data_IF_472445346545
#
_entry.id   IF_472445346545
#
_cell.length_a   1.000
_cell.length_b   1.000
_cell.length_c   1.000
_cell.angle_alpha   90.00
_cell.angle_beta   90.00
_cell.angle_gamma   90.00
#
_symmetry.space_group_name_H-M   'P 1'
#
loop_
_entity.id
_entity.type
_entity.pdbx_description
1 polymer ?
#
# COMPACT_ATOMS: atom_id res chain seq x y z
N UNK A 1 3.12 21.67 -5.46
CA UNK A 1 3.39 21.94 -4.01
C UNK A 1 3.56 20.88 -3.13
N UNK A 2 2.92 19.65 -3.37
CA UNK A 2 2.55 18.64 -2.73
C UNK A 2 3.84 17.33 -2.66
N UNK A 3 4.38 17.34 -3.26
CA UNK A 3 5.19 16.07 -3.45
C UNK A 3 6.48 15.79 -2.38
N UNK A 4 7.04 17.22 -2.33
CA UNK A 4 8.46 17.14 -1.38
C UNK A 4 7.93 17.34 0.11
N UNK A 5 6.63 17.59 0.31
CA UNK A 5 6.19 17.48 1.73
C UNK A 5 6.01 15.91 2.09
N UNK A 6 5.37 14.85 1.49
CA UNK A 6 5.04 13.57 1.31
C UNK A 6 6.47 12.55 1.37
N UNK A 7 7.22 13.03 0.21
CA UNK A 7 8.54 12.45 0.70
C UNK A 7 9.31 12.74 1.89
N UNK A 8 9.41 14.21 2.43
CA UNK A 8 9.71 14.73 3.36
C UNK A 8 9.26 13.62 4.78
N UNK A 9 7.93 13.67 4.85
CA UNK A 9 7.33 12.77 6.13
C UNK A 9 7.66 11.39 5.86
N UNK A 10 7.60 10.64 4.89
CA UNK A 10 8.24 9.28 4.35
C UNK A 10 9.79 9.08 5.14
N UNK A 11 11.18 9.82 4.78
CA UNK A 11 11.81 10.27 5.12
C UNK A 11 12.13 10.30 6.55
N UNK A 12 11.40 11.60 7.35
CA UNK A 12 11.54 11.50 8.68
C UNK A 12 10.58 10.57 9.50
N UNK A 13 10.09 9.61 8.87
CA UNK A 13 9.19 8.06 9.51
C UNK A 13 10.51 7.01 9.04
N UNK A 14 10.86 6.69 8.29
CA UNK A 14 12.02 5.69 8.05
C UNK A 14 13.16 6.12 8.79
N UNK A 15 13.44 7.56 9.05
CA UNK A 15 14.91 7.73 10.24
C UNK A 15 14.12 7.50 11.43
N UNK A 16 13.25 7.98 11.93
CA UNK A 16 12.69 7.64 13.13
C UNK A 16 12.66 5.81 13.50
N UNK A 17 12.20 4.93 12.67
CA UNK A 17 12.46 3.66 12.89
C UNK A 17 13.54 3.26 13.20
N UNK A 18 14.64 3.88 12.15
CA UNK A 18 15.91 2.85 12.03
C UNK A 18 16.67 3.23 13.42
N UNK A 19 15.98 4.46 13.89
CA UNK A 19 16.58 5.76 15.36
C UNK A 19 16.23 4.55 16.81
N UNK A 20 14.66 4.18 16.53
CA UNK A 20 13.74 3.43 17.39
C UNK A 20 14.35 1.70 17.52
N UNK A 21 15.50 1.21 16.66
CA UNK A 21 15.74 -0.21 16.95
C UNK A 21 16.85 -0.78 16.52
N UNK A 22 17.34 -1.81 17.08
CA UNK A 22 18.64 -2.37 16.91
C UNK A 22 18.88 -2.43 15.28
N UNK A 23 19.77 -1.41 14.89
CA UNK A 23 20.15 -1.69 13.01
C UNK A 23 20.43 -2.80 12.75
N UNK A 24 19.91 -3.40 11.46
CA UNK A 24 19.71 -4.81 11.19
C UNK A 24 19.36 -4.36 9.22
N UNK A 25 20.75 -4.33 8.88
CA UNK A 25 20.48 -4.20 7.45
C UNK A 25 19.27 -4.79 6.45
N UNK A 26 19.48 -6.26 6.47
CA UNK A 26 18.35 -7.04 5.59
C UNK A 26 16.78 -6.77 6.07
N UNK A 27 16.63 -6.68 7.95
CA UNK A 27 15.46 -6.26 8.16
C UNK A 27 14.91 -4.34 7.50
N UNK A 28 16.10 -3.67 7.24
CA UNK A 28 15.72 -2.01 7.03
C UNK A 28 15.76 -1.96 6.21
N UNK A 29 16.50 -3.06 4.92
CA UNK A 29 15.59 -2.51 3.37
C UNK A 29 14.32 -2.97 3.24
N UNK A 30 13.88 -4.42 4.10
CA UNK A 30 12.29 -4.57 3.92
C UNK A 30 11.38 -3.68 4.27
N UNK A 31 11.50 -3.37 5.62
CA UNK A 31 10.93 -2.00 5.67
C UNK A 31 10.89 -0.75 4.79
N UNK A 32 11.69 -0.46 4.36
CA UNK A 32 12.10 0.48 3.46
C UNK A 32 11.45 0.42 1.78
N UNK A 33 11.61 -1.18 1.61
CA UNK A 33 10.57 -1.29 0.20
C UNK A 33 9.15 -1.61 0.21
N UNK A 34 8.70 -1.73 2.04
CA UNK A 34 7.29 -2.09 2.34
C UNK A 34 6.65 -0.38 2.39
N UNK A 35 7.66 0.29 2.66
CA UNK A 35 7.02 1.76 3.26
C UNK A 35 6.75 2.49 1.74
N UNK A 36 7.79 2.20 0.74
CA UNK A 36 7.83 2.53 -0.76
C UNK A 36 6.47 2.14 -1.78
N UNK A 37 6.37 0.77 -1.22
CA UNK A 37 5.29 0.20 -2.11
C UNK A 37 3.82 0.71 -1.51
N UNK A 38 3.91 1.19 -0.39
CA UNK A 38 2.51 1.46 0.16
C UNK A 38 1.79 3.20 -0.23
N UNK A 39 2.97 3.84 -0.58
CA UNK A 39 3.45 5.34 -0.60
C UNK A 39 2.99 5.34 -2.60
N UNK A 40 3.19 4.46 -3.29
CA UNK A 40 3.28 4.14 -4.44
C UNK A 40 1.86 3.57 -4.86
N UNK A 41 0.93 2.67 -3.89
CA UNK A 41 -0.25 2.45 -3.56
C UNK A 41 -1.33 3.81 -3.69
N UNK A 42 -1.31 4.70 -3.02
CA UNK A 42 -1.42 5.67 -2.28
C UNK A 42 -1.89 6.72 -3.82
N UNK A 43 -1.01 6.94 -4.72
CA UNK A 43 -0.23 7.76 -6.14
C UNK A 43 -1.85 7.22 -7.43
N UNK A 44 -2.26 5.98 -6.93
CA UNK A 44 -3.44 5.77 -8.14
C UNK A 44 -4.78 6.89 -7.45
N UNK A 45 -4.92 7.95 -8.71
CA UNK A 45 -5.98 8.66 -8.59
C UNK A 45 -7.85 7.98 -8.79
N UNK A 46 -7.50 6.61 -8.58
CA UNK A 46 -8.64 5.51 -8.12
C UNK A 46 -9.27 5.27 -7.07
N UNK A 47 -10.27 5.94 -6.92
CA UNK A 47 -10.55 5.67 -5.31
C UNK A 47 -11.12 4.22 -5.03
N UNK A 48 -11.87 3.58 -5.81
CA UNK A 48 -11.99 1.80 -5.80
C UNK A 48 -10.96 1.13 -5.18
N UNK A 49 -9.75 1.48 -6.64
CA UNK A 49 -8.34 0.65 -6.43
C UNK A 49 -7.76 1.07 -4.97
N UNK A 50 -7.74 2.31 -4.10
CA UNK A 50 -7.09 2.43 -3.06
C UNK A 50 -7.94 1.98 -1.50
N UNK A 51 -9.29 1.91 -1.74
CA UNK A 51 -10.07 1.10 -1.28
C UNK A 51 -10.09 -0.24 -0.58
N UNK A 52 -9.76 -0.95 -1.76
CA UNK A 52 -9.44 -2.13 -1.67
C UNK A 52 -7.60 -2.85 -1.57
N UNK A 53 -6.99 -1.71 -1.52
CA UNK A 53 -5.94 -1.93 -0.77
C UNK A 53 -5.87 -1.55 0.10
N UNK A 54 -6.83 -0.02 0.75
CA UNK A 54 -6.95 -0.60 1.98
C UNK A 54 -7.36 -1.49 3.16
N UNK A 55 -8.47 -2.02 2.98
CA UNK A 55 -8.67 -3.72 2.85
C UNK A 55 -8.04 -4.90 3.24
N UNK A 56 -7.12 -4.66 1.69
CA UNK A 56 -6.01 -6.24 1.96
C UNK A 56 -5.02 -5.36 2.87
N UNK A 57 -4.66 -3.96 2.75
CA UNK A 57 -3.27 -3.54 3.62
C UNK A 57 -3.73 -4.28 5.64
N UNK A 58 -4.76 -3.80 5.65
CA UNK A 58 -5.65 -3.87 6.64
C UNK A 58 -5.43 -5.54 7.22
N UNK A 59 -4.91 -6.71 6.55
CA UNK A 59 -4.87 -8.16 6.69
C UNK A 59 -3.13 -7.97 7.36
N UNK A 60 -2.40 -7.20 7.07
CA UNK A 60 -1.27 -7.21 7.43
C UNK A 60 -1.38 -6.17 8.58
N UNK A 61 -2.19 -5.67 9.21
CA UNK A 61 -1.99 -4.66 10.53
C UNK A 61 -2.59 -5.58 11.81
N UNK A 62 -2.90 -7.07 11.46
CA UNK A 62 -3.64 -8.27 12.41
C UNK A 62 -4.86 -7.35 12.72
N UNK A 63 -6.04 -7.02 11.69
CA UNK A 63 -7.40 -6.61 12.23
C UNK A 63 -8.03 -7.82 11.59
N UNK A 64 -9.00 -7.99 12.61
CA UNK A 64 -9.79 -9.61 13.00
C UNK A 64 -10.34 -10.00 11.83
N UNK A 65 -10.17 -9.68 10.26
CA UNK A 65 -10.50 -9.88 8.79
C UNK A 65 -9.58 -10.46 8.17
N UNK A 66 -9.10 -12.31 7.65
CA UNK A 66 -8.52 -12.48 6.90
C UNK A 66 -8.99 -12.72 5.88
N UNK A 67 -9.18 -12.20 4.44
CA UNK A 67 -10.03 -12.74 3.18
C UNK A 67 -8.80 -14.36 2.71
N UNK A 68 -10.24 -15.03 2.39
CA UNK A 68 -9.88 -16.04 1.46
C UNK A 68 -9.09 -15.89 0.33
N UNK A 69 -8.18 -16.54 -0.68
CA UNK A 69 -8.01 -16.70 -2.00
C UNK A 69 -8.88 -15.85 -2.91
N UNK A 70 -9.53 -16.85 -3.05
CA UNK A 70 -11.36 -16.55 -3.72
C UNK A 70 -11.30 -15.16 -3.69
N UNK A 71 -11.80 -14.80 -2.28
CA UNK A 71 -12.51 -13.77 -1.78
C UNK A 71 -10.94 -12.30 -2.53
N UNK A 72 -10.00 -12.29 -2.20
CA UNK A 72 -9.00 -11.25 -2.96
C UNK A 72 -9.16 -11.15 -4.44
N UNK A 73 -9.08 -12.21 -5.20
CA UNK A 73 -9.28 -12.65 -6.47
C UNK A 73 -10.56 -12.09 -7.07
N UNK A 74 -11.54 -12.32 -6.49
CA UNK A 74 -12.99 -11.54 -6.93
C UNK A 74 -13.08 -10.04 -6.83
N UNK A 75 -12.51 -9.38 -5.83
CA UNK A 75 -12.42 -7.77 -5.47
C UNK A 75 -11.25 -7.41 -6.43
N UNK A 76 -9.91 -7.74 -6.81
CA UNK A 76 -9.10 -7.33 -7.83
C UNK A 76 -9.94 -7.37 -9.38
N UNK A 77 -10.70 -8.74 -9.48
CA UNK A 77 -11.28 -8.75 -10.89
C UNK A 77 -12.36 -8.24 -11.40
N UNK A 78 -13.07 -7.85 -10.20
CA UNK A 78 -14.05 -7.15 -10.58
C UNK A 78 -13.77 -5.57 -10.63
N UNK A 79 -12.97 -5.38 -10.44
CA UNK A 79 -12.40 -3.56 -10.48
C UNK A 79 -11.87 -4.01 -12.15
N UNK A 80 -10.70 -4.97 -12.10
CA UNK A 80 -10.26 -4.87 -13.56
C UNK A 80 -11.61 -4.58 -14.66
N UNK A 81 -12.47 -5.52 -14.47
CA UNK A 81 -13.39 -5.79 -15.54
C UNK A 81 -14.22 -4.31 -15.56
N UNK A 82 -14.57 -3.65 -14.51
CA UNK A 82 -15.08 -1.60 -14.39
C UNK A 82 -14.03 -1.34 -15.30
N UNK A 83 -12.57 -1.04 -14.96
CA UNK A 83 -11.79 -0.68 -15.80
C UNK A 83 -11.78 -1.10 -17.28
N UNK A 84 -12.19 -2.13 -17.72
CA UNK A 84 -11.62 -2.37 -18.97
C UNK A 84 -13.20 -2.07 -20.24
N UNK A 85 -14.46 -2.02 -18.68
CA UNK A 85 -15.47 -1.62 -19.42
C UNK A 85 -15.54 -0.25 -20.14
N UNK A 86 -14.93 0.24 -19.18
CA UNK A 86 -14.80 2.22 -19.08
C UNK A 86 -13.67 2.32 -20.38
N UNK A 87 -12.71 1.73 -20.62
CA UNK A 87 -11.87 1.61 -21.53
C UNK A 87 -12.34 1.47 -23.06
N UNK A 88 -13.58 0.73 -23.16
CA UNK A 88 -13.82 0.68 -24.68
C UNK A 88 -15.21 1.05 -25.29
N UNK A 89 -15.38 2.69 -24.17
CA UNK A 89 -16.34 3.41 -24.36
C UNK A 89 -16.28 4.86 -25.00
#
# INVERSE_FOLDING_TARGET
>A
MKSNEREIKLLEEIVAHIESVPYNPPLCAKYIYAKHLDECVYEFEDERLNEIFDVLGGMSAGEEFFYSKEEVLTMLNDHLDTLNVNACK
#
